data_IF_642579296500
#
_entry.id   IF_642579296500
#
_cell.length_a   1.000
_cell.length_b   1.000
_cell.length_c   1.000
_cell.angle_alpha   90.00
_cell.angle_beta   90.00
_cell.angle_gamma   90.00
#
_symmetry.space_group_name_H-M   'P 1'
#
loop_
_entity.id
_entity.type
_entity.pdbx_description
1 polymer ?
#
# COMPACT_ATOMS: atom_id res chain seq x y z
N UNK A 1 6.59 22.21 17.89
CA UNK A 1 6.93 22.17 16.45
C UNK A 1 6.29 20.72 16.51
N UNK A 2 4.66 20.39 16.31
CA UNK A 2 4.20 19.37 16.40
C UNK A 2 4.39 18.88 14.53
N UNK A 3 5.27 17.62 14.80
CA UNK A 3 5.18 17.12 13.70
C UNK A 3 3.42 16.34 13.80
N UNK A 4 2.36 16.81 12.97
CA UNK A 4 0.78 16.01 12.76
C UNK A 4 1.42 15.03 11.72
N UNK A 5 1.88 13.86 12.21
CA UNK A 5 1.29 12.98 11.02
C UNK A 5 0.07 12.33 10.63
N UNK A 6 -0.55 13.40 9.58
CA UNK A 6 -1.29 12.70 9.13
C UNK A 6 -1.62 11.42 8.52
N UNK A 7 -1.70 10.25 9.58
CA UNK A 7 -1.27 9.23 9.25
C UNK A 7 -2.73 8.94 8.70
N UNK A 8 -3.19 8.91 7.45
CA UNK A 8 -3.75 8.40 6.19
C UNK A 8 -3.70 6.76 6.85
N UNK A 9 -5.08 6.13 7.64
CA UNK A 9 -4.57 4.52 7.97
C UNK A 9 -4.98 3.98 7.23
N UNK A 10 -4.12 3.30 6.31
CA UNK A 10 -4.59 2.01 5.22
C UNK A 10 -4.77 1.10 5.63
N UNK A 11 -5.85 0.43 5.97
CA UNK A 11 -6.28 -0.66 6.26
C UNK A 11 -5.71 -1.44 5.73
N UNK A 12 -5.22 -3.05 6.20
CA UNK A 12 -4.29 -4.08 5.97
C UNK A 12 -5.09 -4.40 4.95
N UNK A 13 -7.01 -4.51 4.74
CA UNK A 13 -7.23 -4.75 3.28
C UNK A 13 -6.82 -4.08 2.06
N UNK A 14 -6.59 -2.77 2.31
CA UNK A 14 -6.29 -1.88 1.24
C UNK A 14 -4.76 -1.98 0.50
N UNK A 15 -3.68 -2.17 1.88
CA UNK A 15 -2.52 -2.53 1.49
C UNK A 15 -2.77 -4.00 0.34
N UNK A 16 -3.62 -4.83 0.58
CA UNK A 16 -3.70 -5.79 -0.02
C UNK A 16 -4.16 -5.72 -1.79
N UNK A 17 -5.03 -4.52 -1.92
CA UNK A 17 -5.68 -4.34 -2.94
C UNK A 17 -5.13 -3.10 -3.81
N UNK A 18 -4.35 -3.12 -3.79
CA UNK A 18 -3.02 -2.01 -4.62
C UNK A 18 -3.90 -1.34 -5.99
N UNK A 19 -4.36 -2.35 -6.31
CA UNK A 19 -5.03 -1.70 -8.03
C UNK A 19 -6.14 -0.92 -7.46
N UNK A 20 -6.60 0.23 -8.16
CA UNK A 20 -7.50 1.35 -7.45
C UNK A 20 -8.27 1.54 -8.88
N UNK A 21 -9.73 1.72 -8.77
CA UNK A 21 -9.98 2.35 -10.20
C UNK A 21 -10.76 3.82 -9.54
N UNK A 22 -10.44 5.19 -10.16
CA UNK A 22 -10.78 6.39 -9.74
C UNK A 22 -11.56 6.83 -10.87
N UNK A 23 -12.43 7.43 -10.19
CA UNK A 23 -13.44 8.49 -11.24
C UNK A 23 -12.77 9.72 -11.25
N UNK A 24 -12.19 10.30 -12.75
CA UNK A 24 -12.08 11.81 -12.32
C UNK A 24 -12.94 12.97 -12.43
N UNK A 25 -12.99 13.70 -11.73
CA UNK A 25 -13.70 14.29 -11.68
C UNK A 25 -13.44 15.91 -12.48
N UNK A 26 -14.24 16.78 -13.06
CA UNK A 26 -13.97 17.95 -13.78
C UNK A 26 -13.25 19.31 -13.30
N UNK A 27 -12.84 19.04 -11.54
CA UNK A 27 -12.05 20.20 -10.64
C UNK A 27 -10.65 19.33 -10.44
N UNK A 28 -10.34 18.67 -11.16
CA UNK A 28 -8.97 17.81 -10.92
C UNK A 28 -9.21 16.64 -9.64
N UNK A 29 -10.54 16.78 -8.70
CA UNK A 29 -10.52 15.90 -8.32
C UNK A 29 -10.22 14.40 -8.84
N UNK A 30 -10.02 13.24 -8.21
CA UNK A 30 -10.19 12.17 -8.01
C UNK A 30 -10.75 11.04 -6.76
N UNK A 31 -12.21 10.24 -7.27
CA UNK A 31 -12.10 9.38 -6.37
C UNK A 31 -12.27 7.99 -6.49
N UNK A 32 -11.63 7.43 -5.41
CA UNK A 32 -11.39 5.95 -5.94
C UNK A 32 -12.97 5.29 -5.30
N UNK A 33 -13.29 4.98 -6.55
CA UNK A 33 -14.75 3.99 -6.67
C UNK A 33 -14.40 2.30 -6.11
N UNK A 34 -13.22 2.04 -6.23
CA UNK A 34 -12.98 0.58 -6.17
C UNK A 34 -11.31 0.13 -6.17
N UNK A 35 -11.11 -0.80 -5.33
CA UNK A 35 -9.92 -1.26 -5.09
C UNK A 35 -10.24 -3.09 -5.38
N UNK A 36 -8.68 -3.54 -6.14
CA UNK A 36 -8.83 -4.86 -6.30
C UNK A 36 -7.28 -5.52 -6.32
N UNK A 37 -6.70 -6.66 -6.27
CA UNK A 37 -5.82 -7.27 -6.00
C UNK A 37 -5.31 -7.38 -7.29
N UNK A 38 -5.58 -8.18 -8.19
CA UNK A 38 -4.86 -8.09 -9.49
C UNK A 38 -5.26 -7.10 -10.55
N UNK A 39 -4.18 -6.31 -11.20
CA UNK A 39 -4.80 -5.59 -12.78
C UNK A 39 -5.76 -5.98 -13.29
N UNK A 40 -6.07 -7.22 -13.82
CA UNK A 40 -7.08 -7.71 -14.89
C UNK A 40 -8.35 -7.31 -14.53
N UNK A 41 -8.74 -7.76 -13.10
CA UNK A 41 -9.78 -7.46 -11.98
C UNK A 41 -10.35 -6.16 -12.64
N UNK A 42 -9.33 -5.22 -12.25
CA UNK A 42 -9.57 -3.68 -12.36
C UNK A 42 -10.13 -3.61 -13.69
N UNK A 43 -9.09 -3.80 -14.69
CA UNK A 43 -9.26 -3.30 -16.36
C UNK A 43 -11.10 -3.91 -16.49
N UNK A 44 -11.13 -5.09 -16.01
CA UNK A 44 -12.19 -5.77 -16.61
C UNK A 44 -13.65 -4.50 -16.18
N UNK A 45 -13.15 -4.20 -14.79
CA UNK A 45 -14.55 -3.57 -14.56
C UNK A 45 -14.08 -1.88 -15.08
N UNK A 46 -13.35 -1.52 -15.08
CA UNK A 46 -13.42 -0.49 -15.88
C UNK A 46 -13.48 -0.21 -17.21
N UNK A 47 -13.38 -1.62 -18.19
CA UNK A 47 -14.33 -1.90 -19.10
C UNK A 47 -15.68 -1.99 -19.30
N UNK A 48 -16.17 -2.34 -18.33
CA UNK A 48 -17.75 -2.49 -18.11
C UNK A 48 -18.46 -1.26 -17.54
N UNK A 49 -17.36 -0.53 -17.06
CA UNK A 49 -18.16 0.39 -15.91
C UNK A 49 -18.32 1.67 -17.67
N UNK A 50 -16.98 1.83 -18.06
CA UNK A 50 -17.19 2.64 -19.34
C UNK A 50 -17.81 2.81 -20.72
N UNK A 51 -18.50 0.98 -20.69
CA UNK A 51 -19.76 0.91 -21.62
C UNK A 51 -21.00 1.41 -20.86
N UNK A 52 -20.91 1.10 -19.51
CA UNK A 52 -22.29 2.11 -18.58
C UNK A 52 -22.36 3.27 -18.70
N UNK A 53 -21.30 4.17 -18.52
CA UNK A 53 -21.53 5.55 -18.70
C UNK A 53 -19.90 6.09 -19.38
N UNK A 54 -20.42 6.09 -20.62
CA UNK A 54 -19.14 6.78 -21.58
C UNK A 54 -18.85 7.99 -21.26
N UNK A 55 -19.78 8.83 -20.27
CA UNK A 55 -19.10 10.31 -20.28
C UNK A 55 -18.39 10.76 -18.79
N UNK A 56 -18.54 9.58 -18.25
CA UNK A 56 -17.45 9.49 -17.00
C UNK A 56 -15.74 9.42 -17.63
N UNK A 57 -15.23 10.03 -17.21
CA UNK A 57 -13.83 9.36 -17.23
C UNK A 57 -13.22 9.00 -15.98
N UNK A 58 -12.83 7.73 -16.19
CA UNK A 58 -12.32 6.55 -15.28
C UNK A 58 -10.93 6.16 -15.67
N UNK A 59 -9.95 6.08 -14.67
CA UNK A 59 -8.90 5.59 -14.54
C UNK A 59 -8.14 4.87 -13.35
N UNK A 60 -7.66 3.70 -13.81
CA UNK A 60 -6.64 2.44 -13.40
C UNK A 60 -5.53 3.20 -12.81
N UNK A 61 -5.31 3.40 -11.34
CA UNK A 61 -3.90 3.25 -11.19
C UNK A 61 -3.14 1.99 -9.94
N UNK A 62 -2.27 2.07 -9.82
CA UNK A 62 -1.44 1.28 -8.48
C UNK A 62 -0.87 2.30 -7.58
N UNK A 63 -1.44 1.72 -6.56
CA UNK A 63 -1.45 2.31 -5.33
C UNK A 63 -1.02 1.73 -4.32
N UNK A 64 0.72 1.83 -4.29
CA UNK A 64 1.27 0.62 -3.22
C UNK A 64 1.32 1.23 -1.85
N UNK A 65 0.76 0.02 -0.76
CA UNK A 65 0.57 -0.12 0.39
C UNK A 65 1.97 1.04 0.99
N UNK A 66 1.46 2.09 1.58
CA UNK A 66 2.41 3.34 2.01
C UNK A 66 3.27 2.13 2.54
N UNK A 67 4.57 2.52 1.93
CA UNK A 67 6.00 2.01 2.45
C UNK A 67 6.10 2.39 4.51
N UNK A 68 5.77 1.61 5.37
CA UNK A 68 6.05 2.41 6.56
C UNK A 68 7.84 2.79 6.34
N UNK A 69 7.62 3.69 6.92
CA UNK A 69 8.82 4.86 7.15
C UNK A 69 9.94 3.78 8.34
N UNK A 70 10.52 3.44 6.78
CA UNK A 70 12.02 2.76 7.10
C UNK A 70 13.07 3.26 7.56
N UNK A 71 12.80 4.12 8.67
CA UNK A 71 13.24 4.69 10.12
C UNK A 71 13.22 3.78 11.30
N UNK A 72 13.24 2.73 11.18
CA UNK A 72 14.28 1.93 11.78
C UNK A 72 15.86 2.46 11.49
N UNK A 73 16.16 3.50 11.44
CA UNK A 73 17.82 3.56 12.34
C UNK A 73 17.81 2.96 13.09
N UNK A 74 18.51 1.18 12.66
CA UNK A 74 19.21 0.57 13.90
C UNK A 74 19.92 1.19 14.49
N UNK A 75 20.25 1.85 16.10
CA UNK A 75 21.19 2.58 16.28
C UNK A 75 22.28 1.47 16.51
N UNK A 76 23.31 1.58 15.87
CA UNK A 76 24.44 1.19 15.40
C UNK A 76 24.89 0.78 16.84
N UNK A 77 24.19 -0.30 18.12
CA UNK A 77 24.52 -0.10 19.56
C UNK A 77 24.84 -1.13 19.54
N UNK A 78 24.53 -2.10 19.44
CA UNK A 78 24.90 -3.41 20.19
C UNK A 78 26.03 -4.25 19.34
N UNK A 79 26.72 -3.28 19.03
CA UNK A 79 28.50 -4.65 18.85
C UNK A 79 29.47 -3.92 19.45
N UNK A 80 28.94 -3.62 20.71
CA UNK A 80 30.45 -3.48 21.46
C UNK A 80 29.99 -4.35 23.22
N UNK A 81 30.36 -5.85 22.98
CA UNK A 81 30.63 -6.80 24.09
C UNK A 81 29.66 -7.77 24.43
N UNK A 82 29.77 -8.75 23.50
CA UNK A 82 29.24 -10.26 24.33
C UNK A 82 28.90 -11.19 22.98
N UNK A 83 30.07 -11.91 21.84
CA UNK A 83 29.99 -12.68 21.65
C UNK A 83 29.65 -14.30 22.59
N UNK A 84 28.44 -14.35 23.15
CA UNK A 84 28.54 -15.81 23.95
C UNK A 84 27.01 -15.86 23.81
N UNK A 85 26.87 -17.14 23.03
CA UNK A 85 25.55 -17.82 22.96
C UNK A 85 25.57 -18.78 22.13
N UNK A 86 26.08 -19.95 22.40
CA UNK A 86 26.30 -21.21 21.69
C UNK A 86 24.88 -21.73 21.42
N UNK A 87 24.77 -21.86 20.28
CA UNK A 87 23.32 -22.77 20.15
C UNK A 87 23.87 -24.34 20.47
N UNK A 88 22.87 -24.84 21.55
CA UNK A 88 22.85 -26.29 22.04
C UNK A 88 22.92 -27.56 21.56
N UNK A 89 24.06 -27.89 21.44
CA UNK A 89 23.82 -30.08 21.33
C UNK A 89 22.63 -30.41 21.88
N UNK A 90 22.03 -31.21 21.05
CA UNK A 90 21.59 -31.92 20.93
C UNK A 90 21.46 -33.59 20.08
N UNK A 91 21.19 -34.78 21.27
CA UNK A 91 21.82 -36.17 20.32
C UNK A 91 21.34 -36.41 20.05
N UNK A 92 21.70 -37.25 18.71
CA UNK A 92 21.44 -38.69 18.02
C UNK A 92 22.73 -39.38 17.31
#
# INVERSE_FOLDING_TARGET
>A
MSHFYHYNTMTYHDQLHPWVVYRLLPNCENVAIARFRRRNDAEMYLATLQRQVPDVRLAIAFEPPEALPTDCEVPDTINQGKLQRTYGRARG
#
